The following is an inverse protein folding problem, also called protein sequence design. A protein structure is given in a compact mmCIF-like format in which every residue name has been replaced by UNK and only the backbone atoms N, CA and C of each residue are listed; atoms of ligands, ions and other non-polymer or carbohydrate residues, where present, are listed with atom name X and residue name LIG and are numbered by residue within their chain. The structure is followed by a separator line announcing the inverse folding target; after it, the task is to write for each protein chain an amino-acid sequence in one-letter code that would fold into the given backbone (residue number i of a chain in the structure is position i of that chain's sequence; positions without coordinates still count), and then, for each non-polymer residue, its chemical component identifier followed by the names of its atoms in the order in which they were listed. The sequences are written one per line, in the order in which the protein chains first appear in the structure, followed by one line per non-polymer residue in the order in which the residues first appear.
data_IF_562758250257
#
_entry.id   IF_562758250257
#
_cell.length_a   1.000
_cell.length_b   1.000
_cell.length_c   1.000
_cell.angle_alpha   90.00
_cell.angle_beta   90.00
_cell.angle_gamma   90.00
#
_symmetry.space_group_name_H-M   'P 1'
#
loop_
_entity.id
_entity.type
_entity.pdbx_description
1 polymer ?
#
# COMPACT_ATOMS: atom_id res chain seq x y z
N UNK A 1 -19.42 2.27 -2.39
CA UNK A 1 -18.77 2.62 -1.97
C UNK A 1 -18.02 2.35 -0.15
N UNK A 2 -19.39 1.64 0.78
CA UNK A 2 -19.63 1.18 2.44
C UNK A 2 -18.81 -0.16 2.05
N UNK A 3 -19.04 -1.09 1.22
CA UNK A 3 -18.37 -2.31 1.48
C UNK A 3 -16.51 -2.21 1.13
N UNK A 4 -16.09 -1.02 0.64
CA UNK A 4 -14.67 -1.16 0.19
C UNK A 4 -14.02 -0.07 1.63
N UNK A 5 -14.72 0.50 2.45
CA UNK A 5 -14.28 1.65 3.24
C UNK A 5 -13.26 1.39 3.96
N UNK A 6 -13.79 -0.06 4.98
CA UNK A 6 -12.52 -0.48 5.85
C UNK A 6 -11.25 -1.48 5.25
N UNK A 7 -11.33 -1.94 4.25
CA UNK A 7 -10.32 -2.24 3.41
C UNK A 7 -9.39 -1.05 2.75
N UNK A 8 -10.05 -0.27 2.15
CA UNK A 8 -9.17 1.29 2.36
C UNK A 8 -8.37 1.68 3.55
N UNK A 9 -9.13 1.31 4.76
CA UNK A 9 -8.96 2.20 5.87
C UNK A 9 -7.59 1.24 6.00
N UNK A 10 -7.70 0.09 6.20
CA UNK A 10 -6.46 -1.26 6.44
C UNK A 10 -5.25 -0.67 5.38
N UNK A 11 -5.63 -0.48 4.11
CA UNK A 11 -4.64 -0.30 3.48
C UNK A 11 -4.07 1.02 3.65
N UNK A 12 -3.95 1.84 4.37
CA UNK A 12 -3.84 3.43 4.54
C UNK A 12 -3.85 3.29 6.04
N UNK A 13 -3.95 2.36 6.85
CA UNK A 13 -3.40 2.15 7.71
C UNK A 13 -1.76 1.11 7.78
N UNK A 14 -1.25 0.42 7.00
CA UNK A 14 -0.46 -0.54 7.02
C UNK A 14 0.47 0.48 5.81
N UNK A 15 -0.04 1.42 5.08
CA UNK A 15 1.10 2.33 4.52
C UNK A 15 1.60 3.63 5.04
N UNK A 16 0.76 3.67 6.64
CA UNK A 16 1.38 4.87 7.47
C UNK A 16 2.46 3.86 8.31
N UNK A 17 2.12 2.94 9.14
CA UNK A 17 2.70 1.86 9.66
C UNK A 17 4.28 2.16 9.29
N UNK A 18 3.85 1.49 7.65
CA UNK A 18 5.35 0.96 6.71
C UNK A 18 5.87 2.45 6.34
N UNK A 19 5.81 3.78 6.50
CA UNK A 19 6.20 4.93 6.21
C UNK A 19 6.91 5.51 7.59
N UNK A 20 6.11 5.46 8.61
CA UNK A 20 6.86 5.94 9.92
C UNK A 20 7.59 5.02 10.39
N UNK A 21 7.56 3.49 10.23
CA UNK A 21 8.61 2.81 10.57
C UNK A 21 9.91 2.48 9.77
N UNK A 22 9.72 3.00 8.49
CA UNK A 22 11.11 3.16 7.57
C UNK A 22 11.70 4.25 7.53
N UNK A 23 10.93 5.48 7.60
CA UNK A 23 11.14 6.77 7.36
C UNK A 23 11.42 7.96 8.10
N UNK A 24 10.89 7.42 9.71
CA UNK A 24 11.05 8.31 10.65
C UNK A 24 11.70 7.46 11.86
N UNK A 25 11.12 6.12 12.52
CA UNK A 25 11.54 5.52 13.59
C UNK A 25 13.02 4.38 13.13
N UNK A 26 13.08 4.18 12.35
CA UNK A 26 14.17 3.05 11.70
C UNK A 26 15.33 3.67 10.78
N UNK A 27 14.72 4.77 9.85
CA UNK A 27 15.72 5.17 8.82
C UNK A 27 17.18 4.40 8.81
N UNK A 28 16.84 3.05 7.26
CA UNK A 28 17.78 2.18 7.55
C UNK A 28 19.03 2.84 6.68
N UNK A 29 20.38 2.46 7.30
CA UNK A 29 21.17 2.55 6.71
C UNK A 29 22.03 1.36 5.89
N UNK A 30 21.67 0.80 5.13
CA UNK A 30 21.92 -0.42 4.30
C UNK A 30 23.84 -0.29 3.37
N UNK A 31 23.91 -1.36 4.13
CA UNK A 31 25.68 -1.86 3.43
C UNK A 31 25.56 -2.71 2.22
N UNK A 32 24.82 -2.71 1.16
CA UNK A 32 24.88 -2.98 -0.39
C UNK A 32 26.24 -3.80 -0.67
N UNK A 33 26.93 -4.83 -1.03
CA UNK A 33 26.28 -6.10 -1.21
C UNK A 33 26.08 -6.89 -0.15
N UNK A 34 26.58 -6.32 1.42
CA UNK A 34 26.37 -7.48 2.51
C UNK A 34 25.05 -6.67 2.96
N UNK A 35 24.27 -8.10 3.25
CA UNK A 35 22.52 -7.90 3.32
C UNK A 35 22.94 -7.69 5.04
N UNK A 36 22.89 -6.26 5.16
CA UNK A 36 22.90 -5.95 6.84
C UNK A 36 22.90 -4.59 6.58
N UNK A 37 23.29 -3.58 7.89
CA UNK A 37 22.90 -2.37 8.47
C UNK A 37 22.48 -2.02 9.53
N UNK A 38 22.44 -0.64 10.11
CA UNK A 38 21.87 -0.08 10.93
C UNK A 38 20.92 0.99 11.31
N UNK A 39 20.38 1.19 12.08
CA UNK A 39 19.24 2.20 12.06
C UNK A 39 19.94 3.50 12.25
N UNK A 40 19.28 4.11 11.74
CA UNK A 40 19.76 6.28 11.97
C UNK A 40 18.55 6.86 12.92
N UNK A 41 16.92 5.96 12.95
CA UNK A 41 16.00 6.76 13.29
C UNK A 41 15.80 6.92 14.96
N UNK A 42 14.66 7.23 15.22
CA UNK A 42 14.28 7.45 16.68
C UNK A 42 14.51 6.23 17.81
N UNK A 43 14.02 5.08 16.80
CA UNK A 43 13.96 3.89 17.86
C UNK A 43 15.20 3.85 18.25
N UNK A 44 16.65 3.49 17.42
CA UNK A 44 17.79 3.45 17.99
C UNK A 44 18.66 4.32 19.07
N UNK A 45 17.83 5.42 19.03
CA UNK A 45 18.32 6.27 20.36
C UNK A 45 17.40 6.21 21.85
N UNK A 46 15.91 4.99 21.45
CA UNK A 46 15.18 4.34 22.85
C UNK A 46 15.79 3.12 23.21
N UNK A 47 17.13 2.59 22.33
CA UNK A 47 18.18 1.43 22.45
C UNK A 47 16.78 0.00 22.30
N UNK A 48 15.90 0.09 21.10
CA UNK A 48 15.22 -0.80 20.60
C UNK A 48 16.31 -1.57 19.87
N UNK A 49 15.97 -2.77 19.68
CA UNK A 49 16.91 -4.00 18.80
C UNK A 49 16.93 -3.29 17.32
N UNK A 50 18.12 -3.29 16.54
CA UNK A 50 18.04 -3.22 15.06
C UNK A 50 17.48 -4.76 14.55
N UNK A 51 17.09 -5.59 15.48
CA UNK A 51 16.65 -6.94 14.38
C UNK A 51 14.98 -6.93 14.77
N UNK A 52 14.33 -6.33 15.50
CA UNK A 52 13.22 -6.03 16.24
C UNK A 52 12.44 -5.02 14.97
N UNK A 53 13.00 -3.69 14.74
CA UNK A 53 13.09 -2.76 13.88
C UNK A 53 13.13 -3.11 12.46
N UNK A 54 14.05 -4.54 11.90
CA UNK A 54 14.00 -4.48 10.74
C UNK A 54 12.99 -5.60 10.51
N UNK A 55 12.72 -6.69 11.30
CA UNK A 55 11.45 -7.59 11.33
C UNK A 55 10.34 -6.37 11.06
N UNK A 56 10.07 -5.43 11.91
CA UNK A 56 8.70 -4.90 11.70
C UNK A 56 8.88 -4.27 10.64
N UNK A 57 9.57 -3.48 9.98
CA UNK A 57 9.64 -2.51 8.75
C UNK A 57 8.95 -3.78 7.53
N UNK A 58 9.58 -4.71 7.63
CA UNK A 58 9.22 -6.03 6.83
C UNK A 58 7.60 -6.51 6.78
N UNK A 59 7.46 -6.51 7.84
CA UNK A 59 6.12 -7.05 8.29
C UNK A 59 5.06 -6.08 8.21
N UNK A 60 5.41 -5.03 8.11
CA UNK A 60 4.55 -3.88 7.67
C UNK A 60 4.64 -3.59 6.18
N UNK A 61 5.83 -3.75 5.78
CA UNK A 61 5.43 -3.69 4.19
C UNK A 61 4.89 -4.73 3.73
N UNK A 62 4.76 -6.04 4.17
CA UNK A 62 4.52 -6.93 3.20
C UNK A 62 3.22 -7.18 3.78
N UNK A 63 2.50 -6.41 4.52
CA UNK A 63 1.18 -6.00 4.99
C UNK A 63 0.50 -5.46 4.32
N UNK A 64 1.11 -4.19 3.82
CA UNK A 64 0.92 -2.99 3.10
C UNK A 64 0.60 -4.04 1.16
N UNK A 65 1.18 -4.83 0.93
CA UNK A 65 0.82 -5.54 -0.39
C UNK A 65 -0.26 -6.50 -0.29
N UNK A 66 -0.19 -7.15 0.99
CA UNK A 66 -1.58 -8.22 0.93
C UNK A 66 -2.75 -7.08 1.37
N UNK A 67 -2.63 -5.88 1.94
CA UNK A 67 -3.94 -5.32 2.08
C UNK A 67 -4.19 -4.31 0.61
N UNK A 68 -3.62 -4.16 -0.37
CA UNK A 68 -3.83 -3.90 -2.14
C UNK A 68 -4.54 -5.23 -2.34
N UNK A 69 -4.36 -6.68 -2.39
CA UNK A 69 -4.71 -7.83 -2.67
C UNK A 69 -6.08 -7.79 -2.03
N UNK A 70 -6.31 -7.65 -1.03
CA UNK A 70 -7.52 -7.40 -0.11
C UNK A 70 -8.58 -6.72 -0.70
N UNK A 71 -8.17 -5.22 -1.16
CA UNK A 71 -8.96 -4.36 -1.84
C UNK A 71 -9.60 -4.78 -3.24
N UNK A 72 -9.05 -5.68 -3.96
CA UNK A 72 -8.79 -6.18 -5.11
C UNK A 72 -9.72 -7.32 -4.97
N UNK A 73 -9.91 -8.41 -3.86
CA UNK A 73 -10.83 -9.69 -3.78
C UNK A 73 -11.56 -9.06 -3.12
N UNK A 74 -11.89 -7.92 -2.06
CA UNK A 74 -13.30 -7.08 -1.99
C UNK A 74 -13.75 -6.18 -3.08
N UNK A 75 -13.52 -5.83 -3.83
CA UNK A 75 -14.35 -5.43 -5.45
C UNK A 75 -14.53 -6.66 -6.01
N UNK A 76 -13.72 -7.32 -5.94
CA UNK A 76 -14.24 -8.83 -6.77
C UNK A 76 -15.32 -9.49 -6.16
N UNK A 77 -15.38 -9.18 -5.16
CA UNK A 77 -16.67 -10.14 -4.17
C UNK A 77 -17.98 -9.44 -4.51
N UNK A 78 -17.65 -7.61 -4.90
CA UNK A 78 -18.78 -6.49 -4.71
C UNK A 78 -19.18 -6.60 -5.94
N UNK A 79 -18.70 -6.70 -7.12
CA UNK A 79 -18.93 -6.58 -8.84
C UNK A 79 -19.24 -7.94 -8.80
N UNK A 80 -18.05 -9.16 -8.98
CA UNK A 80 -18.60 -9.90 -9.58
C UNK A 80 -19.74 -11.11 -9.27
N UNK A 81 -20.67 -11.23 -10.37
CA UNK A 81 -21.97 -12.32 -10.18
C UNK A 81 -21.65 -13.79 -10.80
N UNK A 82 -20.20 -14.51 -10.89
CA UNK A 82 -19.96 -15.51 -10.98
C UNK A 82 -20.88 -16.72 -9.96
N UNK A 83 -21.42 -18.14 -10.54
CA UNK A 83 -22.24 -18.81 -10.09
C UNK A 83 -21.59 -19.53 -8.19
N UNK A 84 -19.91 -19.47 -8.36
CA UNK A 84 -19.43 -20.04 -7.54
C UNK A 84 -19.60 -18.75 -6.53
N UNK A 85 -20.11 -17.66 -6.67
CA UNK A 85 -19.65 -16.43 -5.33
C UNK A 85 -20.58 -16.08 -3.98
N UNK A 86 -21.00 -16.88 -4.25
CA UNK A 86 -22.15 -18.04 -3.02
C UNK A 86 -21.39 -18.55 -1.84
N UNK A 87 -20.17 -19.30 -2.44
CA UNK A 87 -19.32 -20.04 -1.86
C UNK A 87 -18.59 -19.20 -1.65
N UNK A 88 -17.68 -18.19 -2.24
CA UNK A 88 -16.75 -17.56 -2.19
C UNK A 88 -17.49 -16.07 -0.50
N UNK A 89 -18.29 -16.08 -1.03
CA UNK A 89 -18.66 -15.31 0.46
C UNK A 89 -18.73 -16.00 1.34
N UNK A 90 -18.54 -17.31 2.03
CA UNK A 90 -18.83 -18.00 2.99
C UNK A 90 -17.28 -17.94 3.81
N UNK A 91 -16.14 -18.35 2.70
CA UNK A 91 -15.31 -18.66 3.00
C UNK A 91 -13.84 -17.46 3.13
N UNK A 92 -14.22 -16.51 2.26
CA UNK A 92 -13.13 -14.91 2.07
C UNK A 92 -12.65 -14.60 3.56
N UNK A 93 -13.48 -14.44 4.61
CA UNK A 93 -13.44 -13.77 5.60
C UNK A 93 -11.89 -14.52 6.01
N UNK A 94 -12.06 -16.09 6.15
CA UNK A 94 -11.26 -17.03 6.68
C UNK A 94 -9.76 -16.90 6.12
N UNK A 95 -10.12 -16.80 4.69
CA UNK A 95 -9.21 -16.86 3.50
C UNK A 95 -8.38 -15.92 3.88
N UNK A 96 -9.18 -14.51 3.74
CA UNK A 96 -8.53 -13.56 4.17
C UNK A 96 -7.42 -13.53 5.13
N UNK A 97 -7.70 -13.74 6.49
CA UNK A 97 -6.74 -14.14 7.54
C UNK A 97 -5.86 -15.06 7.72
N UNK A 98 -6.44 -16.05 7.03
CA UNK A 98 -4.82 -16.97 7.14
C UNK A 98 -4.14 -16.62 6.06
N UNK A 99 -4.78 -16.14 4.66
CA UNK A 99 -3.68 -15.38 4.31
C UNK A 99 -2.85 -14.14 4.65
N UNK A 100 -2.91 -13.46 5.55
CA UNK A 100 -2.56 -12.40 6.57
C UNK A 100 -1.08 -13.03 7.54
N UNK A 101 -1.72 -13.72 8.18
CA UNK A 101 -1.09 -14.84 9.29
C UNK A 101 0.23 -15.62 7.99
N UNK A 102 -0.09 -16.24 7.00
CA UNK A 102 0.56 -16.98 6.44
C UNK A 102 1.70 -16.03 5.89
N UNK A 103 1.52 -15.03 5.24
CA UNK A 103 2.57 -14.40 4.50
C UNK A 103 3.72 -13.43 5.49
N UNK A 104 3.18 -13.46 6.86
CA UNK A 104 4.06 -12.67 8.10
C UNK A 104 4.66 -13.84 8.59
N UNK A 105 4.56 -15.31 8.61
CA UNK A 105 5.06 -16.34 9.25
C UNK A 105 6.85 -16.17 8.59
N UNK A 106 6.85 -16.24 7.72
CA UNK A 106 8.54 -16.39 6.57
C UNK A 106 9.21 -14.97 7.39
N UNK A 107 8.57 -13.80 7.12
CA UNK A 107 9.12 -12.29 8.17
C UNK A 107 10.15 -12.77 9.43
N UNK A 108 8.31 -13.38 10.06
CA UNK A 108 9.48 -14.39 12.13
C UNK A 108 10.49 -15.14 11.67
N UNK A 109 10.10 -16.21 10.70
CA UNK A 109 10.89 -17.13 10.56
C UNK A 109 12.47 -16.74 9.96
N UNK A 110 12.88 -15.16 9.37
CA UNK A 110 13.81 -14.37 9.12
C UNK A 110 14.64 -14.53 10.29
N UNK A 111 14.24 -13.92 11.52
CA UNK A 111 14.72 -13.26 13.12
C UNK A 111 15.77 -14.90 13.53
N UNK A 112 15.14 -15.84 13.08
CA UNK A 112 15.63 -17.23 13.29
C UNK A 112 16.94 -17.32 12.60
N UNK A 113 16.86 -17.01 11.50
CA UNK A 113 17.96 -16.82 10.35
C UNK A 113 18.73 -16.37 10.79
N UNK A 114 19.20 -15.48 11.26
CA UNK A 114 19.86 -14.13 11.46
C UNK A 114 21.59 -14.85 11.89
N UNK A 115 22.33 -15.15 11.53
CA UNK A 115 23.60 -15.25 11.94
C UNK A 115 24.47 -15.09 13.37
N UNK A 116 25.29 -15.26 13.80
CA UNK A 116 25.98 -14.96 15.44
C UNK A 116 26.71 -13.33 14.79
N UNK A 117 26.26 -12.61 15.54
CA UNK A 117 27.01 -11.19 15.01
C UNK A 117 28.35 -10.90 15.24
N UNK A 118 29.20 -12.06 16.25
CA UNK A 118 30.37 -12.12 16.46
C UNK A 118 30.94 -12.27 14.97
N UNK A 119 30.90 -13.15 14.75
CA UNK A 119 31.18 -14.04 13.39
C UNK A 119 30.95 -13.52 12.13
N UNK A 120 29.75 -12.49 12.25
CA UNK A 120 29.16 -11.50 10.87
C UNK A 120 29.91 -10.61 11.06
N UNK A 121 30.33 -10.02 12.13
CA UNK A 121 30.88 -8.78 11.97
C UNK A 121 32.55 -8.31 11.30
N UNK A 122 33.13 -9.26 11.34
CA UNK A 122 34.46 -10.12 10.35
C UNK A 122 33.86 -10.05 9.13
N UNK A 123 32.73 -10.70 8.39
CA UNK A 123 32.34 -10.42 7.07
C UNK A 123 32.32 -9.20 6.45
N UNK A 124 31.70 -7.81 6.96
CA UNK A 124 31.77 -6.82 6.52
C UNK A 124 33.23 -6.00 6.38
N UNK A 125 33.95 -6.68 7.70
CA UNK A 125 35.48 -6.22 7.34
C UNK A 125 35.96 -6.89 6.43
N UNK A 126 35.57 -8.21 5.50
CA UNK A 126 36.17 -8.97 4.81
C UNK A 126 35.79 -8.54 3.44
N UNK A 127 34.27 -8.05 3.36
CA UNK A 127 33.16 -7.85 1.76
C UNK A 127 33.86 -6.28 1.92
N UNK A 128 33.70 -5.44 2.46
CA UNK A 128 33.97 -4.04 2.47
C UNK A 128 35.18 -3.49 3.43
N UNK A 129 35.94 -3.61 3.12
CA UNK A 129 37.20 -3.50 3.69
C UNK A 129 38.20 -1.78 3.84
N UNK A 130 37.41 -0.79 3.25
CA UNK A 130 37.54 0.46 3.02
C UNK A 130 36.43 0.87 3.48
N UNK A 131 35.68 0.89 4.47
CA UNK A 131 34.63 1.44 5.23
C UNK A 131 35.10 2.38 6.19
N UNK A 132 34.70 3.35 6.76
CA UNK A 132 34.79 4.54 7.98
C UNK A 132 34.79 3.65 9.15
N UNK A 133 35.64 3.92 10.37
CA UNK A 133 35.95 3.17 11.52
C UNK A 133 34.38 3.03 12.29
N UNK A 134 33.96 4.16 12.14
CA UNK A 134 32.75 4.81 13.08
C UNK A 134 31.39 3.95 12.25
N UNK A 135 31.66 3.38 10.81
CA UNK A 135 30.56 2.47 10.25
C UNK A 135 30.79 0.92 11.14
N UNK A 136 32.22 0.63 10.77
CA UNK A 136 32.77 -0.49 11.84
C UNK A 136 31.71 -0.79 13.08
N UNK A 137 32.04 0.32 14.02
CA UNK A 137 31.74 0.22 15.34
C UNK A 137 30.03 0.96 15.69
N UNK A 138 29.01 0.81 14.36
CA UNK A 138 27.96 0.89 14.72
C UNK A 138 27.39 -0.53 15.47
N UNK A 139 26.02 -0.01 15.59
CA UNK A 139 25.03 -1.15 15.67
C UNK A 139 24.67 -1.98 14.58
N UNK A 140 25.85 -2.62 13.78
CA UNK A 140 25.23 -3.11 12.22
C UNK A 140 24.59 -4.59 12.49
N UNK A 141 23.39 -4.61 12.19
CA UNK A 141 23.07 -6.19 12.24
C UNK A 141 23.08 -6.59 10.87
N UNK A 142 23.77 -7.52 10.57
CA UNK A 142 23.98 -8.77 9.33
C UNK A 142 22.98 -9.23 9.34
N UNK A 143 21.87 -9.38 8.37
CA UNK A 143 20.82 -9.69 8.52
C UNK A 143 21.08 -11.63 7.86
N UNK A 144 22.03 -11.50 7.15
CA UNK A 144 21.85 -13.07 6.53
C UNK A 144 23.57 -12.89 5.28
N UNK A 145 24.30 -14.08 5.75
CA UNK A 145 25.32 -14.19 4.64
C UNK A 145 24.67 -15.01 3.51
N UNK A 146 23.79 -16.07 3.60
CA UNK A 146 23.43 -16.73 2.69
C UNK A 146 22.16 -16.21 2.45
N UNK A 147 21.82 -15.24 1.50
CA UNK A 147 20.69 -14.66 1.58
C UNK A 147 19.77 -15.59 0.27
N UNK A 148 20.42 -16.73 -0.39
CA UNK A 148 19.60 -17.26 -1.17
C UNK A 148 18.02 -17.36 -0.59
N UNK A 149 18.20 -18.81 0.47
CA UNK A 149 16.48 -18.73 0.85
C UNK A 149 15.82 -17.61 1.15
N UNK A 150 16.63 -16.66 1.75
CA UNK A 150 15.55 -15.32 1.61
C UNK A 150 15.05 -14.74 0.29
N UNK A 151 16.15 -14.88 -0.39
CA UNK A 151 15.23 -14.55 -2.01
C UNK A 151 14.11 -15.47 -2.23
N UNK A 152 14.36 -16.71 -2.47
CA UNK A 152 13.61 -17.54 -3.02
C UNK A 152 11.92 -17.56 -2.07
N UNK A 153 12.06 -17.46 -0.72
CA UNK A 153 10.94 -17.06 0.04
C UNK A 153 10.29 -16.09 -0.63
N UNK A 154 10.92 -14.46 -0.95
CA UNK A 154 10.56 -13.14 -0.95
C UNK A 154 10.20 -13.29 -2.24
N UNK A 155 10.74 -13.80 -3.25
CA UNK A 155 10.11 -14.06 -4.82
C UNK A 155 8.87 -15.07 -4.86
N UNK A 156 8.64 -15.90 -3.75
CA UNK A 156 7.41 -17.03 -4.05
C UNK A 156 6.61 -16.45 -3.61
N UNK A 157 6.59 -15.15 -2.16
CA UNK A 157 5.51 -14.05 -1.58
C UNK A 157 5.07 -13.23 -3.26
N UNK A 158 5.86 -13.00 -3.69
CA UNK A 158 5.95 -11.66 -4.48
C UNK A 158 4.96 -12.46 -5.76
N UNK A 159 5.23 -13.64 -5.97
CA UNK A 159 4.48 -14.33 -7.05
C UNK A 159 3.40 -14.92 -6.52
N UNK A 160 3.11 -15.07 -5.54
CA UNK A 160 1.25 -15.29 -4.66
C UNK A 160 0.78 -14.26 -4.97
N UNK A 161 1.44 -13.17 -4.65
CA UNK A 161 0.48 -11.92 -4.36
C UNK A 161 0.05 -11.31 -5.72
N UNK A 162 1.01 -11.48 -6.53
CA UNK A 162 1.16 -11.02 -8.12
C UNK A 162 0.03 -11.59 -8.67
N UNK A 163 0.51 -12.64 -8.59
CA UNK A 163 -0.89 -13.80 -9.50
C UNK A 163 -2.16 -13.64 -9.18
N UNK A 164 -2.30 -13.27 -7.58
CA UNK A 164 -3.71 -13.00 -7.07
C UNK A 164 -4.37 -11.90 -7.85
N UNK A 165 -3.62 -10.40 -7.54
CA UNK A 165 -3.67 -9.61 -7.74
C UNK A 165 -4.25 -9.38 -9.38
N UNK A 166 -3.13 -9.88 -10.44
CA UNK A 166 -3.33 -10.58 -12.07
C UNK A 166 -5.13 -11.32 -11.74
N UNK A 167 -5.53 -12.27 -11.02
CA UNK A 167 -6.97 -13.09 -10.91
C UNK A 167 -7.50 -12.37 -10.85
N UNK A 168 -7.86 -11.61 -9.73
CA UNK A 168 -8.60 -10.57 -9.54
C UNK A 168 -9.25 -9.14 -10.51
N UNK A 169 -7.73 -8.63 -11.18
CA UNK A 169 -7.73 -7.96 -12.17
C UNK A 169 -8.82 -8.26 -13.27
N UNK A 170 -8.01 -9.12 -14.02
CA UNK A 170 -8.79 -10.60 -14.84
C UNK A 170 -10.09 -10.35 -14.54
N UNK A 171 -10.66 -11.00 -13.86
CA UNK A 171 -11.83 -11.20 -13.18
C UNK A 171 -13.12 -10.11 -13.26
N UNK A 172 -12.46 -9.32 -12.59
CA UNK A 172 -12.99 -7.96 -12.52
C UNK A 172 -13.18 -7.17 -13.95
N UNK A 173 -12.42 -7.30 -14.95
CA UNK A 173 -12.63 -6.57 -16.51
C UNK A 173 -13.51 -7.72 -16.89
N UNK A 174 -12.88 -9.28 -16.85
CA UNK A 174 -14.00 -9.64 -17.45
C UNK A 174 -15.53 -9.32 -17.35
N UNK A 175 -15.86 -9.78 -16.01
CA UNK A 175 -17.15 -9.71 -15.14
C UNK A 175 -18.25 -8.12 -15.40
N UNK A 176 -17.07 -7.02 -15.65
CA UNK A 176 -17.80 -5.75 -15.84
C UNK A 176 -18.25 -5.77 -17.83
N UNK A 177 -17.06 -6.46 -18.99
CA UNK A 177 -17.65 -6.48 -19.85
C UNK A 177 -18.82 -7.20 -20.47
N UNK A 178 -19.29 -8.90 -19.39
CA UNK A 178 -20.30 -9.53 -19.60
C UNK A 178 -21.40 -8.54 -19.15
N UNK A 179 -21.51 -7.91 -18.03
CA UNK A 179 -22.63 -7.29 -17.85
C UNK A 179 -23.10 -6.17 -18.84
N UNK A 180 -22.16 -5.60 -19.40
CA UNK A 180 -22.41 -4.70 -20.50
C UNK A 180 -23.01 -5.63 -22.05
N UNK A 181 -22.53 -6.75 -21.81
CA UNK A 181 -22.91 -7.50 -23.08
C UNK A 181 -24.58 -7.43 -23.02
N UNK A 182 -24.97 -7.79 -21.66
CA UNK A 182 -26.14 -9.00 -21.09
C UNK A 182 -26.92 -7.49 -21.20
N UNK A 183 -26.75 -6.21 -21.30
CA UNK A 183 -27.81 -5.22 -20.91
C UNK A 183 -28.36 -5.19 -19.46
N UNK A 184 -27.46 -5.67 -18.58
CA UNK A 184 -27.76 -5.67 -17.29
C UNK A 184 -27.10 -4.01 -16.39
N UNK A 185 -26.42 -3.34 -17.49
CA UNK A 185 -25.76 -2.23 -17.04
C UNK A 185 -25.60 -1.29 -18.27
N UNK A 186 -26.32 -0.07 -17.41
CA UNK A 186 -26.28 1.08 -18.38
C UNK A 186 -24.82 1.63 -19.02
N UNK A 187 -25.07 2.24 -20.06
CA UNK A 187 -23.80 2.64 -20.50
C UNK A 187 -22.71 3.86 -19.75
N UNK A 188 -23.34 4.85 -19.33
CA UNK A 188 -23.23 5.80 -18.09
C UNK A 188 -22.66 4.82 -17.02
N UNK A 189 -22.98 4.08 -16.18
CA UNK A 189 -22.79 3.09 -15.07
C UNK A 189 -21.32 2.75 -15.91
N UNK A 190 -21.46 1.78 -16.55
CA UNK A 190 -20.06 1.08 -17.40
C UNK A 190 -18.90 1.75 -17.02
N UNK A 191 -19.35 3.72 -17.74
CA UNK A 191 -18.00 4.45 -17.80
C UNK A 191 -17.42 4.79 -16.74
N UNK A 192 -18.32 4.84 -15.76
CA UNK A 192 -18.22 5.27 -14.17
C UNK A 192 -17.41 4.31 -13.40
N UNK A 193 -17.78 2.77 -13.38
CA UNK A 193 -17.01 1.76 -13.07
C UNK A 193 -15.34 1.85 -13.54
N UNK A 194 -15.59 1.70 -14.85
CA UNK A 194 -14.24 1.84 -15.70
C UNK A 194 -13.22 2.58 -14.88
N UNK A 195 -13.72 4.19 -15.36
CA UNK A 195 -12.85 4.80 -14.71
C UNK A 195 -12.75 5.01 -13.20
N UNK A 196 -13.28 4.58 -12.43
CA UNK A 196 -12.77 4.13 -10.83
C UNK A 196 -12.05 2.89 -10.86
N UNK A 197 -12.51 1.94 -11.49
CA UNK A 197 -11.63 1.02 -11.97
C UNK A 197 -9.62 0.93 -12.07
N UNK A 198 -9.91 1.42 -12.89
CA UNK A 198 -8.87 2.28 -14.30
C UNK A 198 -8.29 2.92 -12.87
N UNK A 199 -8.30 3.92 -12.47
CA UNK A 199 -7.60 5.12 -11.67
C UNK A 199 -7.22 4.17 -9.94
N UNK A 200 -8.08 2.82 -9.83
CA UNK A 200 -8.01 2.12 -8.38
C UNK A 200 -6.08 1.17 -9.12
N UNK A 201 -6.42 0.75 -9.79
CA UNK A 201 -5.05 0.06 -10.64
C UNK A 201 -4.10 0.75 -10.77
N UNK A 202 -3.87 2.44 -11.61
CA UNK A 202 -3.22 3.16 -11.44
C UNK A 202 -2.28 3.53 -10.35
N UNK A 203 -3.44 3.72 -9.21
CA UNK A 203 -3.26 3.62 -7.48
C UNK A 203 -2.16 3.15 -6.86
N UNK A 204 -2.80 1.66 -7.31
CA UNK A 204 -1.70 0.60 -6.50
C UNK A 204 -0.43 0.41 -7.26
N UNK A 205 -0.06 0.55 -8.98
CA UNK A 205 0.86 0.80 -9.33
C UNK A 205 1.87 1.32 -9.10
N UNK A 206 1.86 2.21 -7.96
CA UNK A 206 2.84 3.32 -8.05
C UNK A 206 3.65 3.28 -6.81
N UNK A 207 3.08 2.71 -5.79
CA UNK A 207 3.87 1.38 -4.98
C UNK A 207 4.86 0.89 -5.27
N UNK A 208 4.31 -0.08 -6.10
CA UNK A 208 4.65 -1.03 -6.73
C UNK A 208 5.97 -0.43 -7.81
N UNK A 209 5.69 0.71 -8.68
CA UNK A 209 6.99 1.35 -9.34
C UNK A 209 8.30 1.90 -8.56
N UNK A 210 7.66 2.66 -7.49
CA UNK A 210 8.57 3.36 -6.67
C UNK A 210 9.54 2.85 -5.95
N UNK A 211 9.12 1.46 -5.55
CA UNK A 211 9.68 0.57 -4.41
C UNK A 211 10.31 -0.60 -5.49
N UNK A 212 10.12 -1.09 -6.37
CA UNK A 212 10.98 -1.88 -7.81
C UNK A 212 12.23 -1.29 -7.61
N UNK A 213 12.08 0.02 -7.93
CA UNK A 213 13.90 0.64 -8.48
C UNK A 213 14.40 0.49 -7.71
N UNK A 214 14.52 0.91 -6.25
CA UNK A 214 15.52 0.54 -4.97
C UNK A 214 15.42 -0.72 -5.00
N UNK A 215 14.38 -1.86 -4.91
CA UNK A 215 14.85 -3.49 -5.03
C UNK A 215 15.55 -3.72 -6.27
N UNK A 216 15.51 -3.70 -7.04
CA UNK A 216 16.46 -4.21 -8.59
C UNK A 216 17.54 -3.52 -8.16
N UNK A 217 17.76 -2.47 -7.90
CA UNK A 217 19.45 -2.17 -7.44
C UNK A 217 20.07 -2.65 -6.48
N UNK A 218 19.07 -2.85 -5.41
CA UNK A 218 19.96 -3.79 -4.17
C UNK A 218 20.11 -5.00 -4.54
N UNK A 219 19.31 -5.88 -5.13
CA UNK A 219 19.34 -7.05 -6.36
C UNK A 219 20.85 -7.34 -6.91
N UNK A 220 20.96 -5.86 -8.04
CA UNK A 220 21.70 -6.06 -8.94
C UNK A 220 23.30 -6.00 -7.72
N UNK A 221 23.34 -4.77 -6.69
CA UNK A 221 24.15 -4.51 -6.17
C UNK A 221 24.79 -6.00 -5.59
N UNK A 222 24.04 -6.89 -4.71
CA UNK A 222 24.09 -8.29 -3.83
C UNK A 222 24.88 -8.74 -5.19
N UNK A 223 24.42 -8.89 -6.10
CA UNK A 223 24.65 -10.15 -7.37
C UNK A 223 26.12 -9.61 -7.42
N UNK A 224 26.23 -8.53 -8.10
CA UNK A 224 26.99 -7.84 -8.70
C UNK A 224 28.68 -7.50 -7.86
N UNK A 225 28.35 -7.87 -6.34
CA UNK A 225 29.28 -7.47 -5.21
C UNK A 225 29.59 -5.80 -5.42
N UNK A 226 29.05 -5.27 -5.67
CA UNK A 226 29.12 -3.85 -6.25
C UNK A 226 29.05 -2.80 -4.77
N UNK A 227 29.42 -2.16 -3.96
CA UNK A 227 29.21 -1.20 -3.34
C UNK A 227 29.15 0.26 -3.79
N UNK A 228 27.87 0.67 -3.24
CA UNK A 228 27.91 2.67 -3.61
C UNK A 228 27.14 2.88 -2.24
N UNK A 229 27.23 3.63 -1.20
CA UNK A 229 26.50 4.24 -0.20
C UNK A 229 25.73 5.79 -1.09
N UNK A 230 26.26 6.22 -2.09
CA UNK A 230 25.50 7.24 -2.52
C UNK A 230 24.22 6.76 -2.86
N UNK A 231 24.46 5.54 -3.75
CA UNK A 231 23.11 5.12 -4.71
C UNK A 231 22.18 4.38 -3.97
N UNK A 232 23.04 3.67 -2.99
CA UNK A 232 22.15 2.86 -1.76
C UNK A 232 21.24 4.01 -0.93
N UNK A 233 21.50 5.17 -0.70
CA UNK A 233 20.93 5.79 -0.01
C UNK A 233 19.56 6.78 -0.70
N UNK A 234 20.19 7.00 -1.74
CA UNK A 234 19.25 7.34 -2.93
C UNK A 234 18.09 6.29 -2.92
N UNK A 235 18.52 5.31 -2.99
CA UNK A 235 17.04 4.20 -3.07
C UNK A 235 16.31 4.14 -1.62
N UNK A 236 17.18 4.37 -0.75
CA UNK A 236 16.65 4.21 0.70
C UNK A 236 15.63 5.55 1.08
N UNK A 237 16.13 6.85 -0.01
CA UNK A 237 15.06 8.00 0.20
C UNK A 237 13.97 7.91 -1.00
N UNK A 238 14.66 7.17 -2.06
CA UNK A 238 12.93 7.00 -3.14
C UNK A 238 12.05 5.88 -2.16
N UNK A 239 12.46 4.85 -1.36
CA UNK A 239 11.48 4.01 -0.87
C UNK A 239 10.73 5.21 -0.10
N UNK A 240 11.71 5.84 0.86
CA UNK A 240 10.08 6.63 2.08
C UNK A 240 10.04 7.90 1.01
N UNK A 241 9.78 7.98 0.12
CA UNK A 241 9.34 9.11 -0.80
C UNK A 241 7.99 8.20 -1.53
N UNK A 242 8.09 7.34 -1.64
CA UNK A 242 6.42 6.73 -1.97
C UNK A 242 5.17 7.19 -1.67
N UNK A 243 5.02 7.00 -0.25
CA UNK A 243 3.84 7.66 0.42
C UNK A 243 3.28 8.98 -0.16
N UNK A 244 4.25 9.79 -0.50
CA UNK A 244 4.12 11.18 -0.71
C UNK A 244 3.90 11.06 -2.51
N UNK A 245 4.57 10.51 -2.94
CA UNK A 245 3.78 10.09 -4.29
C UNK A 245 2.66 9.21 -4.39
N UNK A 246 2.41 8.44 -3.65
CA UNK A 246 0.86 7.80 -3.92
C UNK A 246 0.32 8.72 -3.43
N UNK A 247 0.31 9.49 -2.52
CA UNK A 247 -0.73 10.53 -2.00
C UNK A 247 -0.82 11.94 -2.85
N UNK A 248 0.00 12.09 -3.46
CA UNK A 248 0.03 13.10 -5.31
C UNK A 248 -0.83 12.23 -6.33
N UNK A 249 -0.93 11.29 -6.31
CA UNK A 249 -1.34 10.47 -7.44
C UNK A 249 -2.51 10.18 -7.57
N UNK A 250 -3.16 9.99 -5.87
CA UNK A 250 -4.22 9.61 -5.53
C UNK A 250 -5.12 10.97 -5.39
N UNK A 251 -4.69 12.21 -5.24
CA UNK A 251 -5.15 13.25 -5.48
C UNK A 251 -5.56 13.70 -6.93
N UNK A 252 -4.53 13.07 -7.56
CA UNK A 252 -4.49 13.93 -9.15
C UNK A 252 -5.66 13.20 -10.13
N UNK A 253 -5.51 11.83 -10.00
CA UNK A 253 -6.53 10.96 -10.62
C UNK A 253 -8.14 10.62 -10.32
N UNK A 254 -8.21 10.57 -8.78
CA UNK A 254 -9.55 10.93 -8.20
C UNK A 254 -10.50 12.34 -8.19
N UNK A 255 -11.03 12.64 -8.94
CA UNK A 255 -12.19 13.55 -9.12
C UNK A 255 -12.76 13.71 -7.86
N UNK A 256 -13.31 12.93 -7.47
CA UNK A 256 -14.07 13.49 -5.56
C UNK A 256 -12.48 14.63 -4.84
N UNK A 257 -10.99 13.80 -4.68
CA UNK A 257 -9.86 14.39 -4.12
C UNK A 257 -9.92 15.30 -5.10
N UNK A 258 -9.86 15.64 -6.13
CA UNK A 258 -9.25 17.22 -7.11
C UNK A 258 -10.81 18.16 -6.34
N UNK A 259 -11.67 17.86 -6.24
CA UNK A 259 -12.76 19.06 -6.20
C UNK A 259 -12.93 19.31 -5.02
N UNK A 260 -12.51 18.56 -3.90
CA UNK A 260 -11.86 18.98 -2.75
C UNK A 260 -10.71 19.59 -2.56
N UNK A 261 -9.41 19.22 -2.86
CA UNK A 261 -8.46 20.27 -3.26
C UNK A 261 -8.64 21.69 -3.70
N UNK A 262 -9.78 21.32 -5.12
CA UNK A 262 -9.69 22.84 -5.54
C UNK A 262 -10.68 23.60 -4.59
N UNK A 263 -11.55 23.21 -4.13
CA UNK A 263 -12.39 23.98 -3.01
C UNK A 263 -11.67 24.34 -1.54
N UNK A 264 -10.27 23.75 -1.36
CA UNK A 264 -9.76 24.44 -0.75
C UNK A 264 -9.02 25.67 -0.99
N UNK A 265 -8.63 25.79 -2.06
CA UNK A 265 -7.63 26.59 -2.56
C UNK A 265 -8.36 27.82 -3.63
N UNK A 266 -10.04 27.68 -3.88
CA UNK A 266 -10.96 28.86 -4.39
C UNK A 266 -11.04 29.42 -2.78
N UNK A 267 -11.33 30.49 -2.38
CA UNK A 267 -11.79 31.34 -1.51
C UNK A 267 -13.27 31.18 -1.74
N UNK A 268 -13.76 30.61 -0.84
CA UNK A 268 -15.38 30.55 -0.25
C UNK A 268 -16.10 32.47 -1.07
N UNK A 269 -16.69 31.60 -2.10
CA UNK A 269 -17.49 32.93 -2.41
C UNK A 269 -18.23 32.38 -1.71
N UNK A 270 -18.40 33.77 -1.23
CA UNK A 270 -19.65 33.99 -0.21
C UNK A 270 -20.62 34.46 -1.35
N UNK A 271 -21.52 33.34 -1.67
CA UNK A 271 -22.80 33.63 -2.30
C UNK A 271 -23.31 34.45 -1.25
N UNK A 272 -23.62 35.30 -1.29
CA UNK A 272 -24.23 36.65 -0.60
C UNK A 272 -25.60 36.49 -1.33
N UNK A 273 -26.34 35.32 -0.65
CA UNK A 273 -27.97 35.21 -1.00
C UNK A 273 -28.33 36.71 -0.54
N UNK A 274 -28.70 37.09 -1.90
CA UNK A 274 -29.88 38.09 -2.14
C UNK A 274 -30.78 37.42 -2.67
N UNK A 275 -31.26 36.43 -2.02
CA UNK A 275 -32.66 36.10 -1.71
C UNK A 275 -33.37 36.81 -0.59
N UNK A 276 -34.16 38.39 -0.23
CA UNK A 276 -34.46 38.89 0.51
C UNK A 276 -35.29 39.68 -0.64
N UNK A 277 -36.90 39.48 -0.81
CA UNK A 277 -37.87 40.12 -1.70
C UNK A 277 -37.97 39.78 -2.75
N UNK A 278 -38.74 38.49 -2.82
CA UNK A 278 -40.06 39.14 -3.33
C UNK A 278 -40.96 37.20 -3.70
N UNK A 279 -41.41 36.97 -2.99
CA UNK A 279 -42.72 35.86 -3.29
C UNK A 279 -43.81 36.14 -2.22
N UNK A 280 -44.66 36.87 -2.14
CA UNK A 280 -45.94 36.92 -1.44
C UNK A 280 -46.51 35.06 -1.90
N UNK A 281 -47.00 34.54 -1.03
CA UNK A 281 -47.92 33.66 -1.37
C UNK A 281 -48.67 33.83 -0.79
N UNK A 282 -49.89 33.87 -1.81
CA UNK A 282 -51.51 33.78 -0.59
C UNK A 282 -51.55 32.54 0.19
N UNK A 283 -51.96 32.82 1.12
CA UNK A 283 -52.38 31.77 2.05
C UNK A 283 -54.00 31.25 1.80
N UNK A 284 -53.88 30.07 1.13
CA UNK A 284 -55.00 29.02 1.16
C UNK A 284 -55.92 28.72 2.45
N UNK A 285 -57.06 29.78 2.04
CA UNK A 285 -57.91 29.61 2.99
C UNK A 285 -58.80 28.30 2.51
N UNK A 286 -58.87 27.31 3.63
CA UNK A 286 -59.79 25.86 3.26
C UNK A 286 -61.11 26.37 3.69
N UNK A 287 -62.27 26.81 3.08
CA UNK A 287 -63.34 26.61 3.64
C UNK A 287 -64.10 25.73 3.11
N UNK A 288 -65.58 25.39 3.90
CA UNK A 288 -66.05 23.98 4.23
C UNK A 288 -67.42 23.81 2.97
N UNK A 289 -67.56 22.47 3.05
CA UNK A 289 -68.74 21.65 1.82
C UNK A 289 -69.74 22.64 2.30
N UNK A 290 -71.30 22.32 0.78
CA UNK A 290 -72.39 22.80 1.15
C UNK A 290 -73.05 21.98 1.81
N UNK A 291 -74.02 22.05 2.31
CA UNK A 291 -74.68 20.88 2.40
C UNK A 291 -76.08 21.16 1.91
N UNK A 292 -76.80 20.12 1.44
CA UNK A 292 -77.86 20.54 0.54
C UNK A 292 -78.96 20.10 1.29
N UNK A 293 -80.59 21.04 1.32
CA UNK A 293 -81.67 20.48 1.85
C UNK A 293 -81.96 21.16 2.94
#
# INVERSE_FOLDING_TARGET
MKSAKFYLLNLHFWIIMFDYSFGILTIPFFLFPVVGGHPLGVLRYLGVSTLFQTIFVCIAFNNMLVSIVAIFESRFNTLCTFQWMKYWRRIRVKWLVVYYLVTMIPFIMFSFLVPDQAIASHYIKEKLPCLPEYIYQADNLIFSINFSNHIIVLMLIGIIDGSKGIFFVICLTWNIIQQLKAGTMSQKTYRMQRKFFFALVIQMQVPFITMSVPCIYGFISILALYYNQALTNLGVIACSMHGIISTLVMILIHRPYRELVMKVFKKPVTVLSKEVSKHTFPLKLNSLAPIRN
#
